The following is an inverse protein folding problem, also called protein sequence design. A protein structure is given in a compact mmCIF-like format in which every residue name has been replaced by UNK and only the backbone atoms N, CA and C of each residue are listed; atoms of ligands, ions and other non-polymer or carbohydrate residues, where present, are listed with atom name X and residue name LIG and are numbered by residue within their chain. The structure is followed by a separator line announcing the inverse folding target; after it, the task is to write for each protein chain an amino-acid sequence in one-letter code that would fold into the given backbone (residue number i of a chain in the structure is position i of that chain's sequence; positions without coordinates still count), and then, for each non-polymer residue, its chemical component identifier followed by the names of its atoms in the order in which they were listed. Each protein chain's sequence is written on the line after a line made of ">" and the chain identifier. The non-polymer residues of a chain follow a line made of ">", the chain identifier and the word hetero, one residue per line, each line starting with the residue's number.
data_IF_120125003860
#
_entry.id   IF_120125003860
#
_cell.length_a   1.000
_cell.length_b   1.000
_cell.length_c   1.000
_cell.angle_alpha   90.00
_cell.angle_beta   90.00
_cell.angle_gamma   90.00
#
_symmetry.space_group_name_H-M   'P 1'
#
loop_
_entity.id
_entity.type
_entity.pdbx_description
1 polymer ?
#
# COMPACT_ATOMS: atom_id res chain seq x y z
N UNK A 1 46.78 29.42 8.39
CA UNK A 1 47.10 28.98 10.14
C UNK A 1 46.20 28.61 10.52
N UNK A 2 45.90 27.29 9.94
CA UNK A 2 44.35 26.31 10.73
C UNK A 2 45.05 25.13 11.43
N UNK A 3 45.27 25.26 13.00
CA UNK A 3 44.84 24.21 13.81
C UNK A 3 44.64 24.43 15.51
N UNK A 4 43.93 25.39 15.93
CA UNK A 4 43.48 25.41 17.27
C UNK A 4 42.17 24.12 17.35
N UNK A 5 41.44 23.95 16.63
CA UNK A 5 40.09 23.20 17.03
C UNK A 5 40.34 21.81 17.03
N UNK A 6 41.32 21.10 17.20
CA UNK A 6 41.88 19.79 17.33
C UNK A 6 42.43 19.49 18.85
N UNK A 7 42.95 20.53 19.27
CA UNK A 7 43.57 20.90 20.71
C UNK A 7 42.58 21.10 21.63
N UNK A 8 41.34 21.44 21.95
CA UNK A 8 39.95 21.85 22.00
C UNK A 8 39.07 20.93 22.64
N UNK A 9 39.18 20.19 21.42
CA UNK A 9 38.63 18.61 21.11
C UNK A 9 39.12 17.55 21.91
N UNK A 10 40.35 17.32 21.67
CA UNK A 10 41.16 16.12 22.60
C UNK A 10 40.87 16.49 24.25
N UNK A 11 41.29 18.07 24.68
CA UNK A 11 40.98 18.66 25.75
C UNK A 11 39.89 18.36 26.77
N UNK A 12 38.73 18.29 26.09
CA UNK A 12 37.40 17.88 26.62
C UNK A 12 37.24 16.90 26.35
N UNK A 13 37.36 15.57 25.90
CA UNK A 13 37.68 14.41 25.51
C UNK A 13 38.57 13.86 27.06
N UNK A 14 39.76 14.57 27.24
CA UNK A 14 40.81 13.54 28.15
C UNK A 14 40.10 14.06 29.67
N UNK A 15 39.16 15.30 29.60
CA UNK A 15 38.66 15.83 31.28
C UNK A 15 37.87 15.13 31.28
N UNK A 16 36.66 14.82 30.53
CA UNK A 16 35.66 14.20 30.49
C UNK A 16 36.08 12.32 30.87
N UNK A 17 36.68 11.58 30.22
CA UNK A 17 37.41 10.48 30.69
C UNK A 17 38.00 10.03 31.55
N UNK A 18 38.74 11.72 32.16
CA UNK A 18 39.35 11.65 33.86
C UNK A 18 37.85 12.16 34.71
N UNK A 19 37.13 12.90 34.95
CA UNK A 19 36.14 13.00 35.72
C UNK A 19 35.01 11.60 35.87
N UNK A 20 34.86 10.66 35.14
CA UNK A 20 34.27 9.75 35.41
C UNK A 20 34.43 8.15 35.13
N UNK A 21 35.95 8.54 34.41
CA UNK A 21 36.91 7.20 34.49
C UNK A 21 36.17 6.27 33.13
N UNK A 22 37.06 5.60 32.44
CA UNK A 22 36.91 5.09 31.26
C UNK A 22 35.64 4.24 31.24
N UNK A 23 35.35 3.24 32.15
CA UNK A 23 34.45 2.42 32.15
C UNK A 23 33.06 3.00 32.29
N UNK A 24 32.97 4.06 33.00
CA UNK A 24 31.56 4.95 33.32
C UNK A 24 31.38 5.72 31.51
N UNK A 25 32.06 6.20 31.28
CA UNK A 25 31.78 6.75 29.30
C UNK A 25 31.49 5.67 28.29
N UNK A 26 32.16 4.15 28.73
CA UNK A 26 31.92 3.18 27.84
C UNK A 26 30.36 2.71 28.33
N UNK A 27 29.95 2.67 29.67
CA UNK A 27 28.70 2.22 29.71
C UNK A 27 27.64 3.12 29.65
N UNK A 28 27.57 4.56 29.62
CA UNK A 28 27.16 5.67 28.87
C UNK A 28 26.93 5.38 27.72
N UNK A 29 27.85 5.38 27.05
CA UNK A 29 27.47 5.19 24.94
C UNK A 29 26.90 3.92 24.84
N UNK A 30 27.26 2.69 25.47
CA UNK A 30 26.50 1.21 25.56
C UNK A 30 24.75 1.36 25.67
N UNK A 31 24.90 1.82 26.66
CA UNK A 31 23.22 2.38 27.31
C UNK A 31 22.50 3.59 26.07
N UNK A 32 23.43 4.49 25.73
CA UNK A 32 22.65 5.15 24.23
C UNK A 32 22.15 4.47 23.39
N UNK A 33 23.19 3.86 22.78
CA UNK A 33 23.47 2.53 22.38
C UNK A 33 22.01 1.92 21.52
N UNK A 34 22.14 1.22 22.92
CA UNK A 34 21.15 0.44 23.12
C UNK A 34 19.53 0.87 23.00
N UNK A 35 19.39 2.23 23.70
CA UNK A 35 18.13 3.05 23.75
C UNK A 35 18.09 3.17 22.39
N UNK A 36 18.70 3.73 21.63
CA UNK A 36 18.35 3.97 20.05
C UNK A 36 18.10 2.38 19.31
N UNK A 37 18.80 1.85 19.68
CA UNK A 37 17.77 0.42 18.91
C UNK A 37 16.89 -0.10 19.30
N UNK A 38 16.59 0.11 20.91
CA UNK A 38 15.25 -0.32 21.30
C UNK A 38 14.17 0.37 20.39
N UNK A 39 13.93 1.47 19.66
CA UNK A 39 13.02 2.28 19.12
C UNK A 39 12.97 1.90 17.82
N UNK A 40 13.67 1.39 17.27
CA UNK A 40 13.48 0.47 15.59
C UNK A 40 12.64 -0.85 15.97
N UNK A 41 12.41 -1.46 17.38
CA UNK A 41 11.73 -2.65 17.10
C UNK A 41 10.25 -2.38 17.27
N UNK A 42 10.09 -1.20 17.76
CA UNK A 42 8.13 -1.45 17.96
C UNK A 42 7.56 -0.73 16.73
N UNK A 43 7.97 -0.17 15.76
CA UNK A 43 8.39 0.06 14.72
C UNK A 43 6.96 -1.24 13.54
N UNK A 44 7.47 -1.83 13.84
CA UNK A 44 6.88 -3.45 12.78
C UNK A 44 6.00 -3.87 13.46
N UNK A 45 5.47 -4.27 14.93
CA UNK A 45 4.69 -4.70 15.29
C UNK A 45 3.34 -4.14 15.07
N UNK A 46 3.20 -3.55 13.95
CA UNK A 46 1.70 -2.96 13.64
C UNK A 46 1.44 -4.88 13.27
N UNK A 47 0.38 -5.16 13.86
CA UNK A 47 -0.60 -6.25 13.91
C UNK A 47 -1.48 -6.16 12.92
N UNK A 48 -1.12 -6.17 11.66
CA UNK A 48 -2.21 -6.40 10.34
C UNK A 48 -3.23 -7.02 10.85
N UNK A 49 -4.59 -6.54 11.04
CA UNK A 49 -5.93 -6.74 11.57
C UNK A 49 -6.33 -6.87 10.17
N UNK A 50 -6.78 -7.84 9.64
CA UNK A 50 -7.12 -8.54 8.05
C UNK A 50 -8.23 -7.48 7.82
N UNK A 51 -8.25 -6.31 6.94
CA UNK A 51 -9.21 -5.64 6.26
C UNK A 51 -10.32 -6.64 6.04
N UNK A 52 -11.82 -5.64 6.00
CA UNK A 52 -12.84 -6.11 5.41
C UNK A 52 -13.19 -6.12 4.09
N UNK A 53 -12.91 -6.48 3.11
CA UNK A 53 -13.03 -5.89 1.58
C UNK A 53 -14.36 -6.15 1.03
N UNK A 54 -14.83 -4.86 0.53
CA UNK A 54 -16.07 -5.30 -0.29
C UNK A 54 -15.82 -4.56 -1.85
N UNK A 55 -15.99 -5.74 -2.63
CA UNK A 55 -15.63 -5.36 -3.98
C UNK A 55 -17.51 -5.12 -4.63
N UNK A 56 -17.71 -4.07 -5.39
CA UNK A 56 -18.59 -3.47 -5.55
C UNK A 56 -18.43 -3.14 -7.11
N UNK A 57 -19.39 -4.00 -8.14
CA UNK A 57 -19.20 -3.79 -9.56
C UNK A 57 -20.76 -3.38 -10.02
N UNK A 58 -20.39 -2.46 -11.11
CA UNK A 58 -21.83 -1.79 -11.71
C UNK A 58 -21.44 -2.57 -13.02
N UNK A 59 -22.70 -2.94 -13.57
CA UNK A 59 -22.84 -3.39 -15.33
C UNK A 59 -23.47 -2.61 -15.94
N UNK A 60 -23.00 -2.53 -16.95
CA UNK A 60 -22.77 -1.70 -18.41
C UNK A 60 -22.44 0.45 -17.84
N UNK A 61 -21.89 0.18 -16.83
CA UNK A 61 -21.74 1.55 -16.72
C UNK A 61 -20.85 2.67 -17.40
N UNK A 62 -21.41 3.58 -18.49
CA UNK A 62 -20.37 4.82 -18.78
C UNK A 62 -19.66 4.91 -18.09
N UNK A 63 -18.36 5.90 -17.89
CA UNK A 63 -17.44 6.54 -17.66
C UNK A 63 -18.13 7.96 -17.31
N UNK A 64 -19.20 8.37 -18.29
CA UNK A 64 -20.10 9.23 -18.37
C UNK A 64 -21.23 9.30 -17.26
N UNK A 65 -21.38 8.29 -16.91
CA UNK A 65 -22.81 8.21 -15.91
C UNK A 65 -22.89 8.99 -14.78
N UNK A 66 -21.74 8.63 -14.58
CA UNK A 66 -21.63 9.32 -12.64
C UNK A 66 -21.24 10.94 -12.49
N UNK A 67 -21.99 11.43 -11.31
CA UNK A 67 -22.01 13.23 -10.93
C UNK A 67 -20.53 13.44 -11.40
N UNK A 68 -19.69 13.10 -10.62
CA UNK A 68 -18.44 12.93 -10.74
C UNK A 68 -17.32 13.21 -11.53
N UNK A 69 -18.02 12.12 -12.91
CA UNK A 69 -17.38 12.91 -14.47
C UNK A 69 -18.07 14.17 -14.81
N UNK A 70 -18.98 14.46 -14.16
CA UNK A 70 -19.49 15.74 -14.77
C UNK A 70 -21.11 15.79 -15.61
N UNK A 71 -21.65 14.33 -15.20
CA UNK A 71 -22.66 14.25 -15.83
C UNK A 71 -23.86 15.01 -14.57
N UNK A 72 -24.62 15.91 -15.52
CA UNK A 72 -25.75 16.70 -14.88
C UNK A 72 -26.82 16.36 -14.86
N UNK A 73 -27.20 15.17 -15.56
CA UNK A 73 -28.19 14.46 -15.21
C UNK A 73 -28.71 13.23 -14.34
N UNK A 74 -28.01 12.44 -14.13
CA UNK A 74 -28.00 11.22 -13.19
C UNK A 74 -27.45 11.46 -11.76
N UNK A 75 -28.20 11.81 -11.07
CA UNK A 75 -27.87 11.92 -9.62
C UNK A 75 -26.89 10.72 -9.02
N UNK A 76 -25.72 10.57 -8.68
CA UNK A 76 -25.25 10.04 -7.75
C UNK A 76 -24.50 10.38 -6.69
N UNK A 77 -25.05 10.69 -5.50
CA UNK A 77 -24.66 11.32 -4.42
C UNK A 77 -23.45 10.29 -3.85
N UNK A 78 -24.33 9.04 -3.32
CA UNK A 78 -23.53 8.24 -2.10
C UNK A 78 -21.87 8.23 -3.48
N UNK A 79 -21.90 7.70 -4.29
CA UNK A 79 -20.76 7.32 -5.41
C UNK A 79 -19.86 8.67 -5.40
N UNK A 80 -20.85 9.84 -5.76
CA UNK A 80 -19.66 11.19 -5.76
C UNK A 80 -19.04 11.24 -4.22
N UNK A 81 -19.77 10.85 -3.27
CA UNK A 81 -19.28 11.19 -1.77
C UNK A 81 -18.12 10.29 -2.04
N UNK A 82 -18.18 9.15 -1.61
CA UNK A 82 -17.11 7.82 -1.73
C UNK A 82 -15.91 8.29 -2.83
N UNK A 83 -16.11 8.85 -3.93
CA UNK A 83 -15.07 8.59 -4.61
C UNK A 83 -14.44 10.31 -4.61
N UNK A 84 -14.92 11.27 -3.46
CA UNK A 84 -14.38 12.11 -2.94
C UNK A 84 -13.32 11.90 -1.93
N UNK A 85 -14.06 10.63 -0.85
CA UNK A 85 -13.06 10.24 0.19
C UNK A 85 -12.02 9.03 -0.44
N UNK A 86 -12.05 8.77 -1.76
CA UNK A 86 -11.29 7.99 -1.56
C UNK A 86 -10.30 8.43 -3.14
N UNK A 87 -9.06 7.11 -2.97
CA UNK A 87 -8.58 7.41 -4.68
C UNK A 87 -8.54 6.47 -5.92
N UNK A 88 -8.46 7.52 -6.56
CA UNK A 88 -9.34 7.58 -7.64
C UNK A 88 -8.62 7.30 -8.99
N UNK A 89 -8.71 6.27 -10.13
CA UNK A 89 -8.23 6.85 -11.29
C UNK A 89 -8.99 7.00 -12.62
N UNK A 90 -8.14 8.20 -12.90
CA UNK A 90 -8.75 8.80 -14.16
C UNK A 90 -8.34 7.51 -15.16
N UNK A 91 -7.57 6.66 -15.62
CA UNK A 91 -7.58 5.58 -16.55
C UNK A 91 -7.55 4.12 -16.08
N UNK A 92 -8.73 3.48 -15.95
CA UNK A 92 -9.10 2.84 -15.47
C UNK A 92 -9.85 1.87 -16.82
N UNK A 93 -9.22 0.50 -17.07
CA UNK A 93 -9.15 -0.19 -18.69
C UNK A 93 -9.50 -1.47 -18.28
N UNK A 94 -10.67 -2.31 -18.85
CA UNK A 94 -11.69 -3.63 -18.67
C UNK A 94 -11.71 -4.31 -20.61
N UNK A 95 -11.96 -5.34 -20.15
CA UNK A 95 -12.76 -6.21 -21.41
C UNK A 95 -13.94 -5.87 -22.15
N UNK A 96 -14.06 -5.79 -23.80
CA UNK A 96 -15.16 -5.20 -24.09
C UNK A 96 -16.25 -5.79 -23.87
N UNK A 97 -16.33 -6.98 -23.10
CA UNK A 97 -17.64 -7.61 -22.48
C UNK A 97 -17.53 -8.25 -20.96
N UNK A 98 -18.36 -7.93 -20.36
CA UNK A 98 -19.05 -8.26 -18.92
C UNK A 98 -18.57 -9.85 -18.73
N UNK A 99 -18.50 -10.62 -19.32
CA UNK A 99 -18.14 -12.12 -18.81
C UNK A 99 -16.79 -12.46 -19.03
N UNK A 100 -15.77 -11.49 -20.18
CA UNK A 100 -14.48 -11.61 -19.97
C UNK A 100 -13.70 -10.20 -19.20
N UNK A 101 -14.90 -9.53 -19.05
CA UNK A 101 -14.38 -8.60 -17.39
C UNK A 101 -14.47 -9.34 -15.93
N UNK A 102 -15.60 -9.89 -15.90
CA UNK A 102 -15.35 -10.48 -14.77
C UNK A 102 -14.65 -11.93 -14.50
N UNK A 103 -14.16 -12.45 -15.82
CA UNK A 103 -13.41 -13.90 -15.80
C UNK A 103 -11.88 -12.91 -15.45
N UNK A 104 -11.33 -11.95 -16.00
CA UNK A 104 -10.12 -11.11 -15.37
C UNK A 104 -10.20 -10.37 -14.21
N UNK A 105 -11.35 -9.79 -13.80
CA UNK A 105 -11.24 -9.45 -12.54
C UNK A 105 -11.42 -10.37 -10.91
N UNK A 106 -11.56 -11.68 -11.41
CA UNK A 106 -11.90 -13.04 -10.09
C UNK A 106 -10.83 -13.37 -11.11
N UNK A 107 -9.56 -13.62 -11.14
CA UNK A 107 -8.73 -14.88 -11.31
C UNK A 107 -7.44 -13.85 -11.53
N UNK A 108 -7.48 -12.78 -11.55
CA UNK A 108 -6.21 -11.76 -11.88
C UNK A 108 -4.93 -12.26 -13.54
N UNK A 109 -5.95 -12.56 -14.32
CA UNK A 109 -5.21 -12.94 -15.20
C UNK A 109 -6.35 -12.71 -16.40
N UNK A 110 -5.36 -12.57 -17.72
CA UNK A 110 -6.11 -12.13 -19.02
C UNK A 110 -7.40 -13.23 -19.34
N UNK A 111 -8.20 -12.35 -19.49
CA UNK A 111 -9.28 -13.93 -19.82
C UNK A 111 -9.45 -14.70 -21.37
N UNK A 112 -8.87 -14.45 -22.12
CA UNK A 112 -8.02 -15.63 -22.57
C UNK A 112 -7.74 -16.86 -22.46
N UNK A 113 -7.01 -16.51 -21.38
CA UNK A 113 -6.00 -17.68 -20.34
C UNK A 113 -6.75 -18.14 -19.49
N UNK A 114 -7.87 -17.65 -19.33
CA UNK A 114 -9.02 -18.27 -18.24
C UNK A 114 -10.19 -19.13 -19.04
N UNK A 115 -9.99 -19.57 -20.54
CA UNK A 115 -11.17 -19.61 -21.41
C UNK A 115 -12.62 -19.06 -21.41
N UNK A 116 -12.80 -17.69 -20.96
CA UNK A 116 -13.70 -16.85 -21.42
C UNK A 116 -13.09 -16.25 -22.30
N UNK A 117 -14.01 -16.34 -23.72
CA UNK A 117 -14.03 -15.36 -24.91
C UNK A 117 -15.36 -14.41 -25.21
N UNK A 118 -16.44 -15.26 -24.79
CA UNK A 118 -17.63 -14.40 -25.47
C UNK A 118 -18.82 -14.09 -24.11
N UNK A 119 -19.85 -13.59 -24.62
CA UNK A 119 -20.82 -13.54 -23.77
C UNK A 119 -21.80 -15.01 -23.36
N UNK A 120 -21.60 -15.94 -24.37
CA UNK A 120 -22.52 -16.75 -25.22
C UNK A 120 -21.87 -18.06 -25.83
N UNK A 121 -22.69 -18.96 -26.33
CA UNK A 121 -21.94 -19.87 -26.97
C UNK A 121 -21.08 -21.09 -25.80
N UNK A 122 -21.21 -21.03 -24.62
CA UNK A 122 -20.61 -21.91 -23.92
C UNK A 122 -19.16 -21.31 -23.43
N UNK A 123 -18.81 -20.28 -23.84
CA UNK A 123 -17.83 -19.84 -23.96
C UNK A 123 -17.63 -18.17 -22.57
N UNK A 124 -18.29 -18.33 -21.93
CA UNK A 124 -18.84 -17.40 -21.07
C UNK A 124 -18.11 -17.58 -19.53
N UNK A 125 -17.72 -19.06 -19.43
CA UNK A 125 -17.41 -19.17 -18.34
C UNK A 125 -15.95 -19.70 -18.03
N UNK A 126 -15.49 -19.20 -16.96
CA UNK A 126 -14.17 -19.69 -16.70
C UNK A 126 -13.75 -20.79 -16.19
N UNK A 127 -12.61 -21.72 -16.85
CA UNK A 127 -12.20 -23.21 -16.56
C UNK A 127 -12.30 -23.53 -15.44
N UNK A 128 -12.96 -24.65 -14.75
CA UNK A 128 -13.19 -25.09 -13.22
C UNK A 128 -11.59 -25.52 -12.62
N UNK A 129 -10.65 -25.10 -13.40
CA UNK A 129 -9.28 -25.00 -12.66
C UNK A 129 -8.71 -23.78 -12.09
N UNK A 130 -9.21 -22.81 -12.39
CA UNK A 130 -9.04 -21.22 -12.47
C UNK A 130 -9.18 -20.90 -11.24
N UNK A 131 -8.23 -20.46 -10.23
CA UNK A 131 -8.59 -19.88 -8.80
C UNK A 131 -8.69 -18.49 -8.62
N UNK A 132 -10.02 -18.43 -8.09
CA UNK A 132 -10.86 -17.32 -7.87
C UNK A 132 -10.08 -16.53 -6.53
N UNK A 133 -10.50 -15.32 -6.52
CA UNK A 133 -10.58 -13.96 -5.41
C UNK A 133 -10.88 -14.44 -4.59
N UNK A 134 -12.25 -15.10 -4.50
CA UNK A 134 -13.22 -15.78 -3.46
C UNK A 134 -12.88 -16.59 -2.70
N UNK A 135 -11.78 -17.54 -3.37
CA UNK A 135 -10.72 -18.91 -2.94
C UNK A 135 -9.54 -18.62 -1.98
N UNK A 136 -8.90 -17.58 -2.65
CA UNK A 136 -7.56 -16.66 -1.95
C UNK A 136 -8.02 -16.26 -0.60
#
# INVERSE_FOLDING_TARGET
>A
MKLPLLKATQFVYTIFFRLLGQAQFLMLFSFLFMMMVGDLNSCFAETTSRPNILLIMTDDQGYGDVGIHGNKKIETPVLDKLARESTRFDRFMVSPLCSMTRASLLTGRYHLRTGCASVTRGVETVRPDEVLISEI
#
